data_IF_981739831749
#
_entry.id   IF_981739831749
#
_cell.length_a   1.000
_cell.length_b   1.000
_cell.length_c   1.000
_cell.angle_alpha   90.00
_cell.angle_beta   90.00
_cell.angle_gamma   90.00
#
_symmetry.space_group_name_H-M   'P 1'
#
loop_
_entity.id
_entity.type
_entity.pdbx_description
1 polymer ?
#
# COMPACT_ATOMS: atom_id res chain seq x y z
N UNK A 1 12.14 -69.23 -41.06
CA UNK A 1 11.75 -68.42 -42.35
C UNK A 1 11.84 -67.05 -41.89
N UNK A 2 13.04 -66.39 -42.34
CA UNK A 2 13.63 -65.41 -43.25
C UNK A 2 12.40 -64.13 -43.06
N UNK A 3 13.69 -63.17 -42.84
CA UNK A 3 13.76 -61.53 -43.68
C UNK A 3 12.64 -61.29 -44.28
N UNK A 4 12.12 -59.77 -44.28
CA UNK A 4 12.71 -59.19 -45.02
C UNK A 4 12.36 -57.65 -44.63
N UNK A 5 13.35 -56.40 -44.60
CA UNK A 5 13.57 -55.15 -44.49
C UNK A 5 13.41 -54.68 -45.47
N UNK A 6 12.40 -53.46 -45.26
CA UNK A 6 12.70 -52.94 -46.96
C UNK A 6 11.17 -51.90 -47.06
N UNK A 7 11.68 -50.60 -46.04
CA UNK A 7 11.16 -49.57 -46.71
C UNK A 7 12.00 -48.06 -46.20
N UNK A 8 12.96 -47.45 -46.76
CA UNK A 8 13.23 -45.85 -47.48
C UNK A 8 12.90 -45.00 -46.41
N UNK A 9 14.12 -44.77 -45.97
CA UNK A 9 15.03 -43.43 -46.27
C UNK A 9 14.48 -42.02 -46.24
N UNK A 10 15.04 -41.27 -46.02
CA UNK A 10 15.01 -39.75 -46.20
C UNK A 10 14.81 -39.45 -44.87
N UNK A 11 15.34 -38.56 -44.37
CA UNK A 11 15.78 -36.93 -44.33
C UNK A 11 14.53 -36.06 -43.67
N UNK A 12 14.85 -35.53 -42.53
CA UNK A 12 15.91 -34.82 -42.02
C UNK A 12 15.80 -34.18 -40.94
N UNK A 13 16.98 -34.43 -39.56
CA UNK A 13 17.08 -33.24 -38.95
C UNK A 13 15.97 -32.02 -38.29
N UNK A 14 16.02 -32.10 -37.10
CA UNK A 14 16.42 -30.44 -36.48
C UNK A 14 15.69 -30.65 -34.80
N UNK A 15 16.93 -30.34 -33.90
CA UNK A 15 17.03 -29.82 -32.50
C UNK A 15 17.09 -30.68 -31.49
N UNK A 16 17.65 -31.42 -31.22
CA UNK A 16 18.05 -31.74 -29.55
C UNK A 16 17.73 -30.22 -28.58
N UNK A 17 16.77 -30.54 -28.00
CA UNK A 17 16.03 -29.99 -26.83
C UNK A 17 16.36 -30.59 -25.49
N UNK A 18 16.96 -30.70 -24.89
CA UNK A 18 17.19 -31.99 -23.59
C UNK A 18 16.52 -31.13 -22.37
N UNK A 19 15.61 -31.89 -22.50
CA UNK A 19 14.05 -31.80 -21.10
C UNK A 19 14.61 -33.01 -20.28
N UNK A 20 14.66 -32.53 -19.20
CA UNK A 20 15.35 -33.76 -17.82
C UNK A 20 13.53 -34.61 -17.95
N UNK A 21 13.41 -35.61 -17.41
CA UNK A 21 12.34 -35.70 -16.81
C UNK A 21 12.41 -35.91 -15.45
N UNK A 22 10.87 -35.72 -15.15
CA UNK A 22 10.42 -35.92 -13.80
C UNK A 22 10.13 -37.56 -13.95
N UNK A 23 10.63 -37.76 -12.76
CA UNK A 23 10.65 -39.25 -12.52
C UNK A 23 9.39 -39.51 -11.38
N UNK A 24 8.60 -40.45 -11.76
CA UNK A 24 7.02 -40.60 -10.75
C UNK A 24 7.68 -41.84 -10.18
N UNK A 25 7.14 -41.77 -8.67
CA UNK A 25 6.85 -42.82 -7.64
C UNK A 25 6.64 -42.77 -6.40
N UNK A 26 6.36 -41.90 -5.41
CA UNK A 26 5.64 -42.72 -4.39
C UNK A 26 4.64 -42.13 -3.60
N UNK A 27 3.49 -41.98 -3.73
CA UNK A 27 1.85 -41.40 -2.40
C UNK A 27 3.00 -41.86 -1.31
N UNK A 28 2.35 -41.04 -0.11
CA UNK A 28 1.05 -40.99 0.26
C UNK A 28 0.79 -39.04 0.15
N UNK A 29 -0.77 -39.23 0.79
CA UNK A 29 -1.32 -38.04 1.09
C UNK A 29 -1.01 -37.49 2.19
N UNK A 30 -0.39 -36.32 2.03
CA UNK A 30 -0.31 -35.08 2.95
C UNK A 30 -1.53 -34.15 2.76
N UNK A 31 -2.38 -34.02 3.15
CA UNK A 31 -3.79 -32.98 2.74
C UNK A 31 -3.18 -31.72 2.77
N UNK A 32 -2.78 -31.08 2.00
CA UNK A 32 -3.08 -29.72 2.00
C UNK A 32 -3.93 -28.87 2.60
N UNK A 33 -3.31 -28.64 4.06
CA UNK A 33 -4.34 -27.77 4.76
C UNK A 33 -5.19 -26.63 3.68
N UNK A 34 -6.06 -26.53 4.03
CA UNK A 34 -7.17 -25.60 3.32
C UNK A 34 -6.07 -24.27 3.04
N UNK A 35 -5.80 -23.41 1.89
CA UNK A 35 -5.74 -22.18 2.05
C UNK A 35 -6.59 -21.77 2.49
N UNK A 36 -6.47 -21.50 3.94
CA UNK A 36 -6.97 -20.46 4.92
C UNK A 36 -6.33 -19.17 3.75
N UNK A 37 -7.30 -18.37 3.74
CA UNK A 37 -7.54 -17.22 3.21
C UNK A 37 -7.15 -16.81 4.67
N UNK A 38 -5.82 -16.32 4.97
CA UNK A 38 -5.51 -15.28 5.73
C UNK A 38 -6.36 -14.09 5.41
N UNK A 39 -7.40 -14.03 5.53
CA UNK A 39 -8.65 -12.87 5.98
C UNK A 39 -7.05 -11.80 6.77
N UNK A 40 -6.49 -11.07 6.31
CA UNK A 40 -5.78 -10.00 6.72
C UNK A 40 -6.71 -9.23 8.02
N UNK A 41 -7.67 -9.82 8.62
CA UNK A 41 -8.41 -9.56 9.95
C UNK A 41 -7.40 -8.71 10.54
N UNK A 42 -6.27 -8.20 10.35
CA UNK A 42 -5.16 -7.21 11.38
C UNK A 42 -5.41 -5.97 10.61
N UNK A 43 -6.27 -5.56 10.23
CA UNK A 43 -5.46 -4.28 9.05
C UNK A 43 -5.28 -3.23 10.11
N UNK A 44 -4.10 -3.29 10.89
CA UNK A 44 -3.52 -2.40 12.28
C UNK A 44 -3.06 -1.01 11.19
N UNK A 45 -4.45 -0.39 10.96
CA UNK A 45 -4.48 0.99 10.38
C UNK A 45 -2.86 1.92 10.68
N UNK A 46 -2.27 1.60 11.33
CA UNK A 46 -1.02 2.39 11.58
C UNK A 46 0.01 2.28 10.30
N UNK A 47 0.18 0.94 9.76
CA UNK A 47 1.18 0.69 8.83
C UNK A 47 1.01 1.08 7.48
N UNK A 48 -0.45 1.67 6.97
CA UNK A 48 -1.05 2.76 6.15
C UNK A 48 -0.76 3.87 6.00
N UNK A 49 -0.79 4.22 7.66
CA UNK A 49 -0.36 5.65 8.04
C UNK A 49 1.53 6.27 7.70
N UNK A 50 2.52 5.28 8.15
CA UNK A 50 3.29 5.34 8.36
C UNK A 50 3.63 5.57 6.68
N UNK A 51 3.11 4.59 5.97
CA UNK A 51 3.42 5.03 4.15
C UNK A 51 3.37 6.35 3.83
N UNK A 52 2.00 6.63 4.36
CA UNK A 52 1.24 8.12 3.75
C UNK A 52 2.39 9.23 4.16
N UNK A 53 2.54 9.10 5.75
CA UNK A 53 3.80 10.27 6.15
C UNK A 53 4.98 10.11 5.32
N UNK A 54 5.69 8.84 5.06
CA UNK A 54 6.60 8.92 4.23
C UNK A 54 6.88 8.95 2.78
N UNK A 55 5.69 9.28 2.28
CA UNK A 55 5.31 10.04 0.77
C UNK A 55 5.42 11.49 1.12
N UNK A 56 4.83 11.73 1.57
CA UNK A 56 4.82 13.39 1.89
C UNK A 56 5.90 13.58 2.70
N UNK A 57 7.08 13.00 3.77
CA UNK A 57 8.40 13.15 3.90
C UNK A 57 9.00 13.60 2.52
N UNK A 58 8.74 12.48 1.88
CA UNK A 58 9.45 12.06 0.54
C UNK A 58 9.64 13.62 -0.09
N UNK A 59 8.17 13.92 -0.40
CA UNK A 59 7.87 15.67 -1.57
C UNK A 59 8.66 16.65 -1.11
N UNK A 60 8.07 16.70 0.91
CA UNK A 60 8.69 17.88 1.61
C UNK A 60 10.49 18.22 1.27
N UNK A 61 10.94 16.79 0.97
CA UNK A 61 12.46 16.38 1.25
C UNK A 61 13.21 17.42 -0.30
N UNK A 62 11.96 17.07 -1.46
CA UNK A 62 12.35 17.89 -2.93
C UNK A 62 12.62 19.38 -2.33
N UNK A 63 11.96 19.98 -1.63
CA UNK A 63 12.13 21.33 -1.43
C UNK A 63 13.33 21.66 -0.49
N UNK A 64 14.47 22.10 -1.26
CA UNK A 64 15.74 22.48 -0.14
C UNK A 64 15.32 23.31 1.05
N UNK A 65 14.50 24.39 1.11
CA UNK A 65 14.09 25.01 2.64
C UNK A 65 13.45 24.40 3.38
N UNK A 66 12.73 23.30 3.35
CA UNK A 66 11.41 22.93 3.83
C UNK A 66 12.63 22.01 4.56
N UNK A 67 13.74 20.99 3.87
CA UNK A 67 14.72 19.84 3.95
C UNK A 67 15.87 20.52 5.15
N UNK A 68 16.16 21.41 5.30
CA UNK A 68 16.87 22.17 5.94
C UNK A 68 16.11 22.26 7.53
N UNK A 69 14.63 22.97 7.45
CA UNK A 69 13.89 22.83 8.66
C UNK A 69 13.66 21.22 9.06
N UNK A 70 13.70 20.62 8.27
CA UNK A 70 13.05 19.66 8.54
C UNK A 70 14.27 18.57 9.77
N UNK A 71 15.76 18.77 8.77
CA UNK A 71 17.00 18.04 9.48
C UNK A 71 17.61 18.92 10.83
N UNK A 72 17.32 20.13 10.93
CA UNK A 72 17.17 21.13 12.29
C UNK A 72 16.31 21.38 13.36
N UNK A 73 15.08 20.77 12.75
CA UNK A 73 14.01 20.42 14.25
C UNK A 73 14.41 19.62 14.76
N UNK A 74 14.43 20.49 16.17
CA UNK A 74 14.18 19.20 17.49
C UNK A 74 12.57 18.68 17.73
N UNK A 75 12.28 17.81 18.02
CA UNK A 75 11.05 16.48 18.23
C UNK A 75 10.14 17.97 18.99
N UNK A 76 10.45 19.06 20.04
CA UNK A 76 9.51 19.70 20.32
C UNK A 76 9.11 20.45 19.27
N UNK A 77 10.00 21.19 18.47
CA UNK A 77 10.06 21.99 17.19
C UNK A 77 8.73 21.39 16.39
N UNK A 78 8.99 19.97 16.47
CA UNK A 78 7.60 19.12 15.56
C UNK A 78 6.42 19.46 16.32
N UNK A 79 6.37 18.81 17.62
CA UNK A 79 5.47 18.63 18.22
C UNK A 79 4.39 20.12 19.10
N UNK A 80 5.06 21.23 18.77
CA UNK A 80 4.51 22.32 18.98
C UNK A 80 4.38 23.10 17.46
N UNK A 81 3.82 22.39 16.08
CA UNK A 81 3.36 22.62 15.02
C UNK A 81 4.59 23.86 14.50
N UNK A 82 5.44 24.78 14.92
CA UNK A 82 6.84 24.84 13.96
C UNK A 82 7.02 24.97 12.97
N UNK A 83 7.39 23.28 12.66
CA UNK A 83 7.78 22.58 11.26
C UNK A 83 6.56 22.88 9.89
N UNK A 84 5.65 22.94 10.88
CA UNK A 84 3.88 22.76 9.95
C UNK A 84 4.11 24.00 9.55
N UNK A 85 4.11 25.01 10.74
CA UNK A 85 3.96 26.49 9.64
C UNK A 85 5.12 26.94 8.65
N UNK A 86 6.19 26.29 8.47
CA UNK A 86 7.19 26.04 7.38
C UNK A 86 6.89 25.80 5.70
N UNK A 87 5.47 25.24 5.97
CA UNK A 87 4.49 24.62 5.05
C UNK A 87 4.28 25.81 4.28
N UNK A 88 4.21 27.03 4.71
CA UNK A 88 3.71 28.07 3.72
C UNK A 88 4.40 28.79 2.73
N UNK A 89 5.94 28.11 3.20
CA UNK A 89 6.70 28.50 2.20
C UNK A 89 7.57 28.08 1.18
N UNK A 90 7.05 26.59 1.21
CA UNK A 90 7.35 25.74 -0.20
C UNK A 90 7.22 26.21 -1.60
N UNK A 91 7.68 25.59 -2.12
CA UNK A 91 7.10 26.17 -3.73
C UNK A 91 6.34 25.57 -4.09
N UNK A 92 5.31 25.69 -5.18
CA UNK A 92 4.32 25.86 -5.25
C UNK A 92 3.96 24.48 -5.88
N UNK A 93 5.26 24.09 -6.54
CA UNK A 93 4.68 22.35 -7.30
C UNK A 93 4.56 21.22 -6.18
N UNK A 94 5.45 21.50 -4.94
CA UNK A 94 5.62 20.90 -3.83
C UNK A 94 3.98 20.62 -3.20
N UNK A 95 3.41 21.96 -2.72
CA UNK A 95 1.70 21.97 -2.32
C UNK A 95 1.14 21.32 -4.01
N UNK A 96 1.48 21.18 -4.80
CA UNK A 96 0.38 20.59 -5.68
C UNK A 96 0.54 19.58 -5.37
N UNK A 97 1.91 18.47 -4.98
CA UNK A 97 2.33 16.94 -5.06
C UNK A 97 1.68 16.77 -3.58
N UNK A 98 1.71 17.89 -2.65
CA UNK A 98 1.14 17.36 -1.20
C UNK A 98 -0.59 17.05 -1.34
N UNK A 99 -1.31 18.39 -1.87
CA UNK A 99 -2.66 18.60 -2.30
C UNK A 99 -2.93 16.92 -3.12
N UNK A 100 -1.92 16.38 -4.08
CA UNK A 100 -2.22 15.36 -4.88
C UNK A 100 -2.34 14.29 -3.77
N UNK A 101 -0.92 13.80 -2.76
CA UNK A 101 -1.22 12.87 -2.26
C UNK A 101 -2.19 12.75 -0.97
N UNK A 102 -2.84 13.81 -0.72
CA UNK A 102 -3.70 14.22 0.22
C UNK A 102 -5.52 13.46 -0.49
N UNK A 103 -5.21 13.78 -1.34
CA UNK A 103 -6.76 13.70 -2.50
C UNK A 103 -6.48 11.64 -2.24
N UNK A 104 -5.05 11.26 -2.59
CA UNK A 104 -4.73 9.62 -3.15
C UNK A 104 -5.35 9.03 -1.77
N UNK A 105 -4.99 9.27 -0.30
CA UNK A 105 -5.12 8.65 0.80
C UNK A 105 -6.62 8.82 0.76
N UNK A 106 -7.44 9.85 0.90
CA UNK A 106 -8.56 10.41 1.53
C UNK A 106 -9.68 9.05 0.38
N UNK A 107 -9.01 9.02 -1.16
CA UNK A 107 -9.52 8.74 -1.59
C UNK A 107 -9.95 7.05 -1.57
N UNK A 108 -8.37 6.38 -0.96
CA UNK A 108 -8.09 5.36 -0.78
C UNK A 108 -8.82 4.79 0.92
N UNK A 109 -8.74 5.96 1.68
CA UNK A 109 -9.65 5.64 3.20
C UNK A 109 -10.75 5.48 2.91
N UNK A 110 -11.62 6.26 1.85
CA UNK A 110 -13.33 5.95 1.13
C UNK A 110 -13.26 4.40 0.91
N UNK A 111 -12.42 3.84 -0.29
CA UNK A 111 -12.59 2.70 -0.70
C UNK A 111 -12.64 1.71 0.36
N UNK A 112 -11.71 1.92 1.33
CA UNK A 112 -11.49 1.08 2.59
C UNK A 112 -12.90 1.10 3.49
N UNK A 113 -13.32 2.26 3.66
CA UNK A 113 -14.83 2.48 4.49
C UNK A 113 -15.62 1.63 4.16
N UNK A 114 -16.06 1.56 2.37
CA UNK A 114 -16.59 1.34 1.64
C UNK A 114 -16.83 -0.34 1.33
N UNK A 115 -15.43 -1.04 1.60
CA UNK A 115 -15.30 -2.76 1.48
C UNK A 115 -15.57 -2.91 2.43
N UNK A 116 -15.21 -2.26 3.73
CA UNK A 116 -15.73 -2.79 5.12
C UNK A 116 -17.22 -2.73 5.17
N UNK A 117 -18.07 -1.57 5.25
CA UNK A 117 -19.27 -1.72 4.94
C UNK A 117 -20.22 -2.56 3.78
N UNK A 118 -19.43 -2.80 3.09
CA UNK A 118 -20.28 -3.84 1.98
C UNK A 118 -19.87 -4.97 2.35
N UNK A 119 -18.83 -5.62 3.61
CA UNK A 119 -18.07 -6.43 3.76
C UNK A 119 -19.30 -6.88 5.11
N UNK A 120 -19.74 -5.72 5.96
CA UNK A 120 -20.42 -5.86 7.12
C UNK A 120 -21.93 -5.72 6.93
N UNK A 121 -22.81 -5.38 5.72
CA UNK A 121 -24.10 -5.55 5.82
C UNK A 121 -24.90 -6.67 5.46
N UNK A 122 -24.21 -7.94 5.28
CA UNK A 122 -24.75 -9.17 5.23
C UNK A 122 -24.68 -9.34 6.88
N UNK A 123 -24.40 -8.88 8.07
CA UNK A 123 -24.73 -9.40 9.76
C UNK A 123 -24.26 -8.46 10.08
N UNK A 124 -26.00 -7.97 10.71
CA UNK A 124 -26.05 -7.24 11.46
C UNK A 124 -26.83 -5.60 10.99
N UNK A 125 -27.57 -5.09 11.09
CA UNK A 125 -28.02 -3.68 11.08
C UNK A 125 -27.72 -2.53 12.55
N UNK A 126 -27.38 -1.34 12.15
CA UNK A 126 -26.33 -0.98 13.34
C UNK A 126 -24.95 -0.84 13.02
N UNK A 127 -24.18 -1.20 12.42
CA UNK A 127 -23.01 -0.14 12.54
C UNK A 127 -22.92 1.26 12.63
N UNK A 128 -22.48 1.45 13.52
CA UNK A 128 -22.47 3.59 13.86
C UNK A 128 -21.57 3.90 12.49
N UNK A 129 -22.06 4.68 11.57
CA UNK A 129 -21.30 5.28 10.51
C UNK A 129 -20.31 6.17 11.03
N UNK A 130 -20.74 7.14 12.13
CA UNK A 130 -19.41 8.11 12.68
C UNK A 130 -18.44 6.92 13.63
N UNK A 131 -18.83 5.98 14.03
CA UNK A 131 -17.81 5.69 14.71
C UNK A 131 -16.77 4.50 13.57
N UNK A 132 -17.25 4.48 12.56
CA UNK A 132 -16.02 4.04 11.57
C UNK A 132 -15.45 5.06 11.36
N UNK A 133 -15.57 6.33 11.02
CA UNK A 133 -15.28 7.26 10.11
C UNK A 133 -14.51 7.89 11.07
N UNK A 134 -14.72 7.65 12.70
CA UNK A 134 -13.38 7.87 13.62
C UNK A 134 -12.16 7.09 13.32
N UNK A 135 -11.95 6.00 12.92
CA UNK A 135 -10.62 5.35 12.77
C UNK A 135 -9.93 5.89 11.50
N UNK A 136 -10.91 6.92 10.63
CA UNK A 136 -9.62 8.21 9.61
C UNK A 136 -10.26 9.70 10.49
N UNK A 137 -10.20 9.82 11.68
CA UNK A 137 -10.20 11.01 12.36
C UNK A 137 -9.15 12.24 12.04
N UNK A 138 -8.60 11.64 11.51
CA UNK A 138 -7.35 12.53 10.93
C UNK A 138 -7.66 13.62 9.51
N UNK A 139 -8.59 12.98 8.92
CA UNK A 139 -9.32 13.77 7.42
C UNK A 139 -10.14 14.45 8.11
N UNK A 140 -10.07 16.01 7.85
CA UNK A 140 -10.65 16.79 8.08
C UNK A 140 -11.78 17.13 7.13
N UNK A 141 -13.37 16.94 7.45
CA UNK A 141 -14.12 16.71 6.60
C UNK A 141 -14.64 17.89 5.94
N UNK A 142 -13.89 19.24 6.06
CA UNK A 142 -14.33 20.48 5.44
C UNK A 142 -13.04 20.54 4.49
N UNK A 143 -12.26 20.24 4.77
CA UNK A 143 -11.47 20.20 3.73
C UNK A 143 -10.22 19.02 3.55
N UNK A 144 -10.90 18.56 2.43
CA UNK A 144 -10.25 17.07 1.72
C UNK A 144 -9.66 17.24 0.73
N UNK A 145 -8.91 18.16 0.16
CA UNK A 145 -8.27 18.58 -1.11
C UNK A 145 -7.07 19.35 -0.92
N UNK A 146 -6.87 19.87 0.14
CA UNK A 146 -5.72 20.82 0.13
C UNK A 146 -4.69 19.95 1.62
N UNK A 147 -3.70 20.27 0.90
CA UNK A 147 -2.89 19.69 2.31
C UNK A 147 -2.48 20.68 3.31
N UNK A 148 -2.63 20.88 4.38
CA UNK A 148 -2.00 21.82 5.27
C UNK A 148 -1.46 21.65 6.28
N UNK A 149 -1.11 22.72 7.24
CA UNK A 149 0.16 22.89 8.12
C UNK A 149 -0.79 21.73 9.17
N UNK A 150 -1.96 21.84 9.41
CA UNK A 150 -2.59 21.27 10.41
C UNK A 150 -2.72 19.69 10.20
N UNK A 151 -2.88 19.42 8.86
CA UNK A 151 -2.50 17.74 8.70
C UNK A 151 -1.08 17.26 8.80
N UNK A 152 -0.24 18.01 8.60
CA UNK A 152 1.33 17.59 8.76
C UNK A 152 1.42 16.99 10.16
N UNK A 153 0.92 18.41 11.30
CA UNK A 153 0.88 18.41 12.40
C UNK A 153 0.18 16.95 13.15
N UNK A 154 -0.77 16.75 12.89
CA UNK A 154 -2.00 15.24 12.82
C UNK A 154 -0.90 14.30 12.63
N UNK A 155 -0.27 14.12 11.07
CA UNK A 155 0.32 13.13 10.81
C UNK A 155 1.76 12.49 11.63
N UNK A 156 2.25 13.72 11.71
CA UNK A 156 3.68 13.56 12.77
C UNK A 156 3.57 12.90 14.13
N UNK A 157 2.47 13.60 14.47
CA UNK A 157 1.29 13.59 16.40
C UNK A 157 1.18 11.86 15.94
N UNK A 158 0.81 11.65 15.51
CA UNK A 158 0.32 9.77 15.07
C UNK A 158 1.45 9.15 15.43
N UNK A 159 2.48 9.56 14.47
CA UNK A 159 3.44 8.70 14.58
C UNK A 159 4.46 8.55 15.50
N UNK A 160 4.61 9.87 16.67
CA UNK A 160 5.14 10.37 17.67
C UNK A 160 4.45 9.48 19.01
N UNK A 161 3.15 8.96 19.00
CA UNK A 161 2.20 8.51 19.86
C UNK A 161 3.05 7.27 20.58
#
# INVERSE_FOLDING_TARGET
MNLDPGWLLLLSISLEVWSVPLDRNATPQEAQPPQEDKQEDNVDTGLYYDRYLREVIEVLETDPHFREKLQTANTEDIKNGRLSKELDLVGHHVRTRLDELKRQEVSRLRMLLKAKLDSTNTQSLQMDHASLLKQFEHLDPHNQNTFEAKDLELLISTVMQ
#
